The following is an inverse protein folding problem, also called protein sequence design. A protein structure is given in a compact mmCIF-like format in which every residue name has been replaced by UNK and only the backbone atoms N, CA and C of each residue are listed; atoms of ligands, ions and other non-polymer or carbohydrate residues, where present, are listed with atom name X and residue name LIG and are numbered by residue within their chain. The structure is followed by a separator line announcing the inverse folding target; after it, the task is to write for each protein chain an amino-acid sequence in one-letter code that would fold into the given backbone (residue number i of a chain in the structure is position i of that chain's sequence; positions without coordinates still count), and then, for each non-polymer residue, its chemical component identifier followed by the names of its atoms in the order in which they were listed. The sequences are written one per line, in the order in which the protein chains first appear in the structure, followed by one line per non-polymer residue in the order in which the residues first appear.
data_IF_258185355332
#
_entry.id   IF_258185355332
#
_cell.length_a   1.000
_cell.length_b   1.000
_cell.length_c   1.000
_cell.angle_alpha   90.00
_cell.angle_beta   90.00
_cell.angle_gamma   90.00
#
_symmetry.space_group_name_H-M   'P 1'
#
loop_
_entity.id
_entity.type
_entity.pdbx_description
1 polymer ?
#
# COMPACT_ATOMS: atom_id res chain seq x y z
N UNK A 1 34.66 -1.81 7.87
CA UNK A 1 32.63 -1.82 7.95
C UNK A 1 32.49 -1.52 9.60
N UNK A 2 32.03 -0.37 9.95
CA UNK A 2 31.67 -0.19 11.33
C UNK A 2 30.34 -1.05 11.61
N UNK A 3 30.34 -1.44 12.63
CA UNK A 3 29.77 -2.36 13.71
C UNK A 3 27.81 -2.24 12.93
N UNK A 4 27.19 -2.63 12.91
CA UNK A 4 25.68 -2.41 13.11
C UNK A 4 25.56 -2.21 14.45
N UNK A 5 25.08 -0.60 14.42
CA UNK A 5 24.74 -0.35 15.51
C UNK A 5 22.98 -0.66 16.00
N UNK A 6 23.09 -1.89 17.21
CA UNK A 6 21.80 -2.35 17.55
C UNK A 6 20.44 -1.39 18.41
N UNK A 7 20.72 -0.38 17.93
CA UNK A 7 20.02 0.49 18.87
C UNK A 7 18.72 0.94 18.13
N UNK A 8 17.87 0.95 18.18
CA UNK A 8 16.22 1.44 17.75
C UNK A 8 16.79 2.62 16.72
N UNK A 9 16.61 2.25 15.68
CA UNK A 9 16.49 3.86 14.71
C UNK A 9 16.13 4.88 14.75
N UNK A 10 16.78 5.91 15.48
CA UNK A 10 16.01 7.52 15.47
C UNK A 10 15.16 7.50 14.28
N UNK A 11 14.04 8.16 14.57
CA UNK A 11 12.88 8.41 13.32
C UNK A 11 13.24 9.90 12.52
N UNK A 12 13.84 10.21 11.67
CA UNK A 12 14.24 11.16 11.55
C UNK A 12 12.68 12.68 10.77
N UNK A 13 11.54 11.59 11.07
CA UNK A 13 10.48 12.74 10.68
C UNK A 13 9.67 13.53 11.20
N UNK A 14 10.57 13.96 12.30
CA UNK A 14 10.33 15.12 13.73
C UNK A 14 8.64 15.02 13.58
N UNK A 15 7.85 13.79 14.01
CA UNK A 15 6.53 13.53 14.70
C UNK A 15 6.23 14.34 15.75
N UNK A 16 6.79 14.43 16.55
CA UNK A 16 6.09 15.39 17.53
C UNK A 16 6.34 16.81 17.33
N UNK A 17 6.57 17.50 15.96
CA UNK A 17 6.15 18.76 15.93
C UNK A 17 4.84 19.23 15.16
N UNK A 18 3.98 19.70 15.19
CA UNK A 18 2.52 20.07 15.09
C UNK A 18 2.38 20.28 13.65
N UNK A 19 2.97 21.18 12.71
CA UNK A 19 3.10 21.47 11.66
C UNK A 19 3.63 20.04 10.67
N UNK A 20 4.32 19.50 11.06
CA UNK A 20 4.58 17.73 10.90
C UNK A 20 3.37 17.07 10.38
N UNK A 21 2.73 17.36 11.71
CA UNK A 21 1.14 16.37 11.69
C UNK A 21 0.19 16.62 11.32
N UNK A 22 0.45 17.83 11.22
CA UNK A 22 -0.87 18.84 10.51
C UNK A 22 -0.63 18.22 8.49
N UNK A 23 0.36 18.80 8.41
CA UNK A 23 0.79 18.13 6.71
C UNK A 23 0.50 16.49 6.83
N UNK A 24 1.37 15.65 7.22
CA UNK A 24 1.01 14.67 7.35
C UNK A 24 -0.30 13.95 6.81
N UNK A 25 -1.20 14.44 8.15
CA UNK A 25 -2.83 14.43 8.35
C UNK A 25 -3.49 14.51 7.34
N UNK A 26 -3.38 15.92 6.42
CA UNK A 26 -3.95 16.32 5.35
C UNK A 26 -3.79 15.94 3.92
N UNK A 27 -2.37 15.44 3.87
CA UNK A 27 -1.87 14.30 2.89
C UNK A 27 -2.82 13.41 2.93
N UNK A 28 -2.87 12.58 4.34
CA UNK A 28 -3.19 11.29 4.45
C UNK A 28 -4.61 11.72 4.12
N UNK A 29 -5.39 12.51 4.65
CA UNK A 29 -6.50 12.63 4.49
C UNK A 29 -7.48 12.92 2.73
N UNK A 30 -6.62 13.52 2.51
CA UNK A 30 -6.62 13.71 1.07
C UNK A 30 -6.68 12.54 0.33
N UNK A 31 -5.68 11.74 0.56
CA UNK A 31 -5.65 10.51 -0.31
C UNK A 31 -6.60 9.52 -0.38
N UNK A 32 -7.01 9.39 0.95
CA UNK A 32 -8.33 8.44 1.46
C UNK A 32 -9.54 9.17 0.84
N UNK A 33 -9.84 10.35 0.87
CA UNK A 33 -11.11 10.95 0.10
C UNK A 33 -10.75 10.71 -1.76
N UNK A 34 -9.76 10.86 -1.66
CA UNK A 34 -9.80 10.78 -3.50
C UNK A 34 -9.61 9.47 -3.61
N UNK A 35 -9.23 8.08 -3.32
CA UNK A 35 -9.32 7.02 -3.36
C UNK A 35 -10.73 6.08 -2.89
N UNK A 36 -11.99 7.01 -2.34
CA UNK A 36 -12.92 6.69 -1.98
C UNK A 36 -13.23 5.93 -0.46
N UNK A 37 -11.63 5.50 0.13
CA UNK A 37 -11.83 4.96 1.42
C UNK A 37 -13.20 4.88 2.02
N UNK A 38 -14.02 5.48 2.19
CA UNK A 38 -15.40 5.71 3.17
C UNK A 38 -15.67 4.74 2.58
N UNK A 39 -16.16 4.68 1.49
CA UNK A 39 -17.28 3.45 0.34
C UNK A 39 -16.79 2.47 1.15
N UNK A 40 -15.33 1.93 0.22
CA UNK A 40 -14.55 0.70 0.31
C UNK A 40 -14.92 -0.05 2.19
N UNK A 41 -15.02 1.07 2.66
CA UNK A 41 -14.68 0.58 4.04
C UNK A 41 -15.85 0.79 5.22
N UNK A 42 -17.17 1.38 4.21
CA UNK A 42 -18.22 1.29 5.16
C UNK A 42 -17.74 2.20 6.05
N UNK A 43 -16.61 3.04 6.46
CA UNK A 43 -16.92 3.95 7.82
C UNK A 43 -16.42 5.03 7.42
N UNK A 44 -17.05 6.30 8.06
CA UNK A 44 -16.71 7.21 7.66
C UNK A 44 -15.65 7.80 8.50
N UNK A 45 -14.35 9.04 8.00
CA UNK A 45 -13.89 9.64 8.86
C UNK A 45 -14.86 11.15 9.54
N UNK A 46 -13.94 11.82 10.37
CA UNK A 46 -14.58 13.05 10.99
C UNK A 46 -13.14 14.08 11.37
N UNK A 47 -13.60 15.13 11.13
CA UNK A 47 -12.41 16.18 11.35
C UNK A 47 -11.55 15.79 12.66
N UNK A 48 -11.74 15.02 13.37
CA UNK A 48 -10.92 14.67 14.76
C UNK A 48 -10.09 13.30 14.44
N UNK A 49 -10.48 12.48 13.52
CA UNK A 49 -9.69 11.86 13.00
C UNK A 49 -8.34 11.66 12.79
N UNK A 50 -7.57 13.03 12.02
CA UNK A 50 -6.36 12.78 11.95
C UNK A 50 -5.39 13.64 13.70
N UNK A 51 -6.23 14.15 14.44
CA UNK A 51 -5.77 14.62 15.49
C UNK A 51 -6.03 13.37 16.63
N UNK A 52 -6.94 12.72 16.63
CA UNK A 52 -7.29 11.96 18.70
C UNK A 52 -8.20 10.87 17.52
N UNK A 53 -7.65 9.73 16.42
CA UNK A 53 -8.51 8.90 16.01
C UNK A 53 -8.88 8.10 16.94
N UNK A 54 -9.90 7.23 16.81
CA UNK A 54 -10.51 5.69 17.31
C UNK A 54 -9.68 4.87 17.01
N UNK A 55 -9.69 3.46 18.04
CA UNK A 55 -9.29 2.55 17.54
C UNK A 55 -9.67 1.76 16.16
N UNK A 56 -11.22 2.07 15.85
CA UNK A 56 -12.06 1.19 14.43
C UNK A 56 -11.46 2.46 13.22
N UNK A 57 -10.81 3.76 13.52
CA UNK A 57 -10.44 4.73 12.52
C UNK A 57 -9.14 3.42 12.15
N UNK A 58 -8.01 3.70 13.42
CA UNK A 58 -7.07 3.60 12.90
C UNK A 58 -6.80 2.30 12.24
N UNK A 59 -7.98 1.35 12.34
CA UNK A 59 -7.46 -0.25 12.01
C UNK A 59 -8.11 -0.40 10.82
N UNK A 60 -9.21 0.69 10.77
CA UNK A 60 -9.38 0.53 8.93
C UNK A 60 -8.72 0.99 7.81
N UNK A 61 -7.81 2.27 8.44
CA UNK A 61 -7.32 2.92 7.53
C UNK A 61 -6.06 2.10 7.58
N UNK A 62 -5.50 1.33 8.48
CA UNK A 62 -4.79 0.25 8.25
C UNK A 62 -4.48 -0.66 7.41
N UNK A 63 -6.00 -1.10 7.41
CA UNK A 63 -6.80 -2.63 6.76
C UNK A 63 -6.72 -2.06 4.82
N UNK A 64 -7.19 -0.83 4.92
CA UNK A 64 -6.96 -0.51 3.97
C UNK A 64 -5.95 0.09 2.75
N UNK A 65 -5.08 0.71 3.78
CA UNK A 65 -4.11 1.17 3.27
C UNK A 65 -2.88 -0.30 2.63
N UNK A 66 -3.00 -1.36 3.63
CA UNK A 66 -2.30 -2.92 3.38
C UNK A 66 -2.51 -3.43 2.08
N UNK A 67 -4.32 -3.42 2.18
CA UNK A 67 -4.70 -4.22 0.47
C UNK A 67 -4.42 -3.23 -0.30
N UNK A 68 -3.78 -2.13 -0.64
CA UNK A 68 -3.25 -1.17 -1.56
C UNK A 68 -2.02 -1.53 -1.73
N UNK A 69 -1.20 -1.72 -1.01
CA UNK A 69 -0.05 -2.80 -0.97
C UNK A 69 0.08 -3.99 -1.38
N UNK A 70 -0.77 -4.69 -0.92
CA UNK A 70 -1.17 -6.00 -1.25
C UNK A 70 -2.34 -6.78 -1.33
N UNK A 71 -2.80 -6.78 -2.56
CA UNK A 71 -4.54 -7.26 -2.75
C UNK A 71 -5.04 -8.46 -2.31
N UNK A 72 -3.85 -8.96 -2.15
CA UNK A 72 -4.34 -10.75 -1.94
C UNK A 72 -4.24 -10.78 -0.50
N UNK A 73 -3.67 -9.73 -0.01
CA UNK A 73 -3.47 -10.22 1.86
C UNK A 73 -5.19 -10.45 2.12
N UNK A 74 -5.10 -11.65 2.92
CA UNK A 74 -6.53 -11.80 4.28
C UNK A 74 -6.37 -12.01 5.10
N UNK A 75 -6.33 -10.74 6.40
CA UNK A 75 -6.18 -10.78 7.73
C UNK A 75 -6.85 -12.05 8.40
N UNK A 76 -6.44 -12.68 9.03
CA UNK A 76 -6.75 -14.03 9.55
C UNK A 76 -6.84 -13.88 11.25
N UNK A 77 -6.25 -13.12 11.88
CA UNK A 77 -5.88 -12.43 13.42
C UNK A 77 -6.98 -11.46 13.31
N UNK A 78 -6.78 -10.89 14.48
CA UNK A 78 -6.94 -9.34 14.99
C UNK A 78 -6.12 -8.60 14.48
N UNK A 79 -6.23 -7.03 13.78
CA UNK A 79 -5.38 -6.50 12.95
C UNK A 79 -4.29 -6.26 14.07
N UNK A 80 -4.36 -5.92 15.30
CA UNK A 80 -2.90 -5.35 16.23
C UNK A 80 -1.87 -6.58 16.09
N UNK A 81 -2.59 -8.25 16.23
CA UNK A 81 -1.97 -8.95 16.28
C UNK A 81 -0.76 -9.23 14.76
N UNK A 82 -1.69 -8.44 13.55
CA UNK A 82 -1.07 -8.96 12.14
C UNK A 82 -0.30 -7.70 12.17
N UNK A 83 -0.70 -6.64 12.44
CA UNK A 83 0.38 -5.73 12.36
C UNK A 83 2.00 -5.56 12.22
N UNK A 84 2.99 -6.43 13.88
CA UNK A 84 4.06 -6.67 13.94
C UNK A 84 4.57 -7.55 12.60
N UNK A 85 4.50 -8.22 12.81
CA UNK A 85 4.91 -8.98 11.31
C UNK A 85 4.63 -8.72 9.53
N UNK A 86 3.38 -7.61 9.44
CA UNK A 86 3.42 -7.21 8.58
C UNK A 86 4.34 -5.73 7.93
N UNK A 87 4.91 -5.33 9.25
CA UNK A 87 5.41 -4.33 9.30
C UNK A 87 6.69 -5.23 9.08
N UNK A 88 7.08 -6.07 9.53
CA UNK A 88 8.63 -6.67 9.68
C UNK A 88 9.22 -6.97 7.76
N UNK A 89 7.68 -7.50 7.57
CA UNK A 89 7.94 -7.99 5.72
C UNK A 89 7.79 -7.00 4.66
N UNK A 90 6.96 -5.71 4.86
CA UNK A 90 7.35 -4.65 3.99
C UNK A 90 8.46 -3.71 4.84
N UNK A 91 9.33 -4.63 5.55
CA UNK A 91 10.75 -3.89 5.94
C UNK A 91 10.56 -2.05 6.71
N UNK A 92 9.62 -2.04 7.24
CA UNK A 92 9.06 -0.86 7.48
C UNK A 92 10.36 -0.19 8.87
N UNK A 93 11.05 1.03 8.56
CA UNK A 93 12.63 1.53 9.21
C UNK A 93 12.27 1.63 10.89
N UNK A 94 10.68 1.54 11.51
CA UNK A 94 10.60 1.73 12.24
C UNK A 94 9.94 0.73 13.05
N UNK A 95 10.09 -0.30 12.69
CA UNK A 95 9.14 -1.37 13.16
C UNK A 95 9.09 -2.03 15.04
N UNK A 96 10.77 -1.86 14.91
CA UNK A 96 10.97 -2.24 16.52
C UNK A 96 10.43 -0.95 17.65
N UNK A 97 10.12 0.32 17.44
CA UNK A 97 9.62 1.03 17.63
C UNK A 97 8.17 0.94 18.26
N UNK A 98 7.55 -0.20 17.70
CA UNK A 98 5.88 -0.16 17.15
C UNK A 98 5.70 -1.61 18.47
N UNK A 99 4.98 -1.45 19.42
CA UNK A 99 5.01 -2.67 20.13
C UNK A 99 3.41 -2.76 20.47
N UNK A 100 3.35 -4.11 20.44
CA UNK A 100 1.57 -4.45 20.77
C UNK A 100 0.84 -3.82 22.02
N UNK A 101 1.66 -3.51 23.13
CA UNK A 101 0.94 -2.16 24.31
C UNK A 101 0.49 -1.06 23.26
N UNK A 102 1.05 -0.41 22.84
CA UNK A 102 0.84 0.76 21.93
C UNK A 102 -0.49 0.30 21.27
N UNK A 103 -0.28 -0.63 20.26
CA UNK A 103 -1.08 -0.79 19.34
C UNK A 103 -2.77 -0.92 20.11
N UNK A 104 -3.01 -1.36 21.12
CA UNK A 104 -4.23 -1.25 21.91
C UNK A 104 -4.65 0.31 22.34
N UNK A 105 -4.16 1.16 22.04
CA UNK A 105 -4.55 2.65 22.15
C UNK A 105 -3.92 3.11 21.36
N UNK A 106 -3.77 3.43 20.54
CA UNK A 106 -3.95 4.25 18.95
C UNK A 106 -3.95 5.45 19.05
N UNK A 107 -5.07 5.71 19.45
CA UNK A 107 -5.70 7.05 19.68
C UNK A 107 -5.12 8.19 20.95
N UNK A 108 -4.15 7.79 21.53
CA UNK A 108 -3.83 8.48 22.92
C UNK A 108 -2.42 9.35 22.04
N UNK A 109 -1.45 9.32 23.42
CA UNK A 109 -0.36 10.46 23.27
C UNK A 109 0.56 10.04 22.47
N UNK A 110 0.42 8.32 21.51
CA UNK A 110 1.67 8.17 20.39
C UNK A 110 0.72 8.26 19.05
N UNK A 111 -0.22 8.82 19.08
CA UNK A 111 -0.83 8.96 17.78
C UNK A 111 -0.10 9.32 17.06
N UNK A 112 1.01 10.52 16.94
CA UNK A 112 1.71 11.26 15.89
C UNK A 112 2.64 9.55 15.72
N UNK A 113 3.45 8.96 16.61
CA UNK A 113 3.83 7.38 15.73
C UNK A 113 2.77 6.73 14.88
N UNK A 114 1.59 6.83 14.86
CA UNK A 114 0.46 5.63 13.79
C UNK A 114 0.27 6.44 13.47
N UNK A 115 -0.01 7.81 12.81
CA UNK A 115 0.31 9.01 12.15
C UNK A 115 1.15 8.77 10.95
N UNK A 116 2.40 8.50 11.56
CA UNK A 116 4.11 8.72 10.76
C UNK A 116 3.65 6.96 10.10
N UNK A 117 3.37 6.20 10.51
CA UNK A 117 3.23 5.16 10.13
C UNK A 117 2.35 4.77 8.71
N UNK A 118 0.82 5.18 9.58
CA UNK A 118 -0.20 5.21 7.92
C UNK A 118 0.59 6.01 7.26
N UNK A 119 1.05 7.63 7.18
CA UNK A 119 1.61 8.22 5.94
C UNK A 119 2.23 7.45 5.22
N UNK A 120 3.43 6.68 5.71
CA UNK A 120 4.69 6.06 5.39
C UNK A 120 3.81 5.23 4.30
N UNK A 121 3.11 4.02 4.92
CA UNK A 121 2.52 2.99 3.95
C UNK A 121 1.58 3.71 2.79
N UNK A 122 0.85 4.94 2.87
CA UNK A 122 0.18 5.93 1.92
C UNK A 122 1.45 6.44 0.95
N UNK A 123 2.24 6.74 1.41
CA UNK A 123 3.58 6.87 0.24
C UNK A 123 4.42 6.13 0.14
N UNK A 124 3.99 4.57 0.39
CA UNK A 124 4.40 3.37 -0.12
C UNK A 124 3.37 2.66 -1.50
N UNK A 125 2.41 3.45 -1.10
CA UNK A 125 1.00 2.65 -1.60
C UNK A 125 1.31 3.53 -3.13
N UNK A 126 1.13 5.05 -2.82
CA UNK A 126 1.22 5.62 -4.01
C UNK A 126 2.74 5.37 -4.80
N UNK A 127 3.84 4.90 -4.47
CA UNK A 127 5.10 4.48 -5.26
C UNK A 127 5.16 3.39 -6.15
N UNK A 128 4.43 2.64 -5.39
CA UNK A 128 4.28 1.52 -6.67
C UNK A 128 2.97 1.70 -6.91
N UNK A 129 1.48 2.33 -7.07
CA UNK A 129 1.45 2.72 -8.46
C UNK A 129 1.81 3.34 -9.56
N UNK A 130 2.68 4.34 -8.69
CA UNK A 130 3.39 5.01 -10.00
C UNK A 130 4.33 4.30 -10.61
N UNK A 131 4.99 3.44 -10.08
CA UNK A 131 5.90 2.34 -10.87
C UNK A 131 5.36 1.69 -11.55
N UNK A 132 3.96 1.17 -10.87
CA UNK A 132 3.41 0.17 -12.36
C UNK A 132 2.96 0.98 -13.63
N UNK A 133 2.77 2.35 -13.49
CA UNK A 133 2.50 3.31 -14.60
C UNK A 133 3.09 3.89 -15.10
N UNK A 134 4.41 3.51 -14.95
CA UNK A 134 5.44 3.51 -15.83
C UNK A 134 6.22 5.23 -15.64
N UNK A 135 5.68 5.44 -14.39
CA UNK A 135 6.11 6.83 -13.89
C UNK A 135 7.65 7.46 -13.73
N UNK A 136 8.64 6.11 -13.23
CA UNK A 136 9.51 6.27 -13.37
C UNK A 136 10.38 5.43 -14.59
N UNK A 137 9.66 5.30 -15.72
CA UNK A 137 10.81 4.67 -16.67
C UNK A 137 11.87 5.78 -16.95
N UNK A 138 11.68 7.06 -17.28
CA UNK A 138 12.74 7.83 -18.25
C UNK A 138 13.92 7.64 -17.17
N UNK A 139 13.48 8.15 -15.67
CA UNK A 139 15.11 8.06 -14.88
C UNK A 139 14.80 6.38 -14.63
N UNK A 140 14.94 5.63 -15.18
CA UNK A 140 15.64 4.18 -14.40
C UNK A 140 16.02 4.19 -16.03
N UNK A 141 16.19 4.55 -17.56
CA UNK A 141 16.84 5.10 -18.59
C UNK A 141 17.59 5.80 -18.35
N UNK A 142 17.77 7.20 -17.52
CA UNK A 142 18.75 7.85 -17.36
C UNK A 142 19.45 7.23 -16.75
N UNK A 143 19.22 6.36 -15.94
CA UNK A 143 20.59 5.45 -15.18
C UNK A 143 21.26 4.30 -15.74
N UNK A 144 20.73 3.82 -16.92
CA UNK A 144 20.86 2.85 -17.51
C UNK A 144 20.02 1.95 -17.86
N UNK A 145 18.58 1.86 -17.22
CA UNK A 145 18.43 0.65 -17.04
C UNK A 145 16.51 0.89 -18.13
N UNK A 146 16.88 -0.15 -19.00
CA UNK A 146 15.82 0.32 -19.70
C UNK A 146 14.49 -1.15 -19.15
N UNK A 147 13.87 -0.73 -18.54
CA UNK A 147 12.96 -0.97 -17.65
C UNK A 147 11.31 -0.80 -18.45
N UNK A 148 10.89 0.14 -19.51
CA UNK A 148 9.98 0.67 -20.60
C UNK A 148 9.99 -0.57 -21.11
N UNK A 149 10.83 -0.77 -21.77
CA UNK A 149 10.73 -2.05 -22.95
C UNK A 149 10.49 -3.57 -22.24
N UNK A 150 11.07 -3.61 -21.50
CA UNK A 150 10.20 -4.45 -20.15
C UNK A 150 8.91 -5.09 -19.87
N UNK A 151 8.17 -3.84 -19.40
CA UNK A 151 7.20 -3.64 -19.13
C UNK A 151 6.35 -3.89 -20.49
N UNK A 152 6.30 -3.22 -21.47
CA UNK A 152 5.70 -3.42 -22.92
C UNK A 152 5.31 -5.04 -23.05
N UNK A 153 6.67 -5.66 -23.00
CA UNK A 153 6.72 -7.16 -23.45
C UNK A 153 5.81 -8.31 -22.42
N UNK A 154 6.00 -7.83 -20.98
CA UNK A 154 5.57 -8.16 -19.93
C UNK A 154 3.52 -7.95 -19.67
N UNK A 155 3.52 -6.60 -20.25
CA UNK A 155 1.90 -6.75 -20.43
C UNK A 155 1.42 -7.57 -21.46
N UNK A 156 2.34 -7.58 -22.49
CA UNK A 156 1.66 -7.95 -24.02
C UNK A 156 1.27 -9.77 -23.61
N UNK A 157 3.05 -10.03 -23.34
CA UNK A 157 2.93 -11.38 -22.92
C UNK A 157 1.65 -12.17 -22.22
N UNK A 158 1.73 -11.04 -20.88
CA UNK A 158 0.44 -11.73 -19.48
C UNK A 158 -0.63 -11.76 -20.17
N UNK A 159 -1.50 -10.44 -20.79
CA UNK A 159 -2.51 -10.21 -21.79
C UNK A 159 -2.63 -11.41 -22.66
N UNK A 160 -2.20 -11.79 -23.35
CA UNK A 160 -1.96 -12.79 -24.46
C UNK A 160 -2.47 -14.26 -23.50
N UNK A 161 -1.65 -14.41 -22.56
CA UNK A 161 -1.75 -15.43 -21.81
C UNK A 161 -3.01 -15.89 -20.96
N UNK A 162 -3.30 -14.83 -20.51
CA UNK A 162 -4.71 -14.86 -19.64
C UNK A 162 -6.23 -14.90 -20.87
N UNK A 163 -5.82 -14.38 -22.37
CA UNK A 163 -6.26 -14.51 -22.96
C UNK A 163 -6.59 -15.80 -23.14
N UNK A 164 -5.44 -16.59 -23.75
CA UNK A 164 -5.49 -17.88 -24.03
C UNK A 164 -5.86 -18.95 -22.86
N UNK A 165 -5.87 -18.80 -21.62
CA UNK A 165 -6.50 -19.48 -20.36
C UNK A 165 -7.69 -19.34 -19.99
N UNK A 166 -8.36 -17.96 -20.50
CA UNK A 166 -9.93 -18.20 -20.49
C UNK A 166 -10.27 -18.79 -21.80
N UNK A 167 -10.05 -18.64 -22.85
CA UNK A 167 -10.13 -19.59 -24.28
C UNK A 167 -10.53 -20.93 -23.73
N UNK A 168 -9.64 -21.98 -22.97
CA UNK A 168 -9.89 -23.17 -22.30
C UNK A 168 -11.11 -23.36 -21.52
N UNK A 169 -11.81 -22.00 -21.31
CA UNK A 169 -12.76 -22.02 -20.04
C UNK A 169 -14.30 -22.00 -20.95
N UNK A 170 -14.26 -21.23 -21.83
CA UNK A 170 -15.38 -21.44 -22.48
C UNK A 170 -15.70 -22.44 -23.62
N UNK A 171 -14.48 -23.70 -24.45
CA UNK A 171 -14.87 -24.81 -24.74
C UNK A 171 -15.60 -25.62 -24.43
N UNK A 172 -16.25 -25.20 -23.23
CA UNK A 172 -18.23 -26.11 -23.44
C UNK A 172 -19.00 -25.50 -24.08
N UNK A 173 -18.82 -24.38 -25.02
CA UNK A 173 -19.45 -24.39 -26.34
C UNK A 173 -18.98 -23.82 -27.63
N UNK A 174 -18.72 -25.35 -28.17
CA UNK A 174 -18.24 -25.99 -29.43
C UNK A 174 -17.70 -25.15 -30.87
N UNK A 175 -18.08 -23.90 -31.04
CA UNK A 175 -18.22 -23.48 -32.29
C UNK A 175 -17.93 -22.04 -32.64
N UNK A 176 -16.92 -21.74 -31.20
CA UNK A 176 -16.63 -20.06 -31.68
C UNK A 176 -14.77 -19.69 -31.65
N UNK A 177 -14.41 -20.81 -31.50
CA UNK A 177 -12.81 -20.70 -31.96
C UNK A 177 -12.23 -20.70 -32.46
N UNK A 178 -12.88 -21.22 -33.72
CA UNK A 178 -12.44 -21.20 -35.57
C UNK A 178 -12.08 -19.32 -36.25
N UNK A 179 -13.40 -18.70 -35.61
CA UNK A 179 -13.89 -17.91 -36.29
C UNK A 179 -12.66 -16.75 -35.80
N UNK A 180 -12.39 -16.68 -34.75
CA UNK A 180 -11.08 -15.19 -34.03
C UNK A 180 -9.85 -15.44 -34.87
N UNK A 181 -9.54 -17.09 -35.44
CA UNK A 181 -8.27 -17.15 -36.28
C UNK A 181 -8.63 -16.94 -38.03
N UNK A 182 -9.30 -16.21 -38.12
CA UNK A 182 -9.54 -15.97 -39.41
C UNK A 182 -9.04 -14.85 -39.80
N UNK A 183 -7.72 -15.06 -40.29
CA UNK A 183 -7.05 -12.89 -40.88
C UNK A 183 -7.61 -11.99 -41.61
N UNK A 184 -7.55 -10.95 -41.21
CA UNK A 184 -8.61 -9.73 -41.92
C UNK A 184 -8.36 -9.72 -43.25
#
# INVERSE_FOLDING_TARGET
MAPPSNGIPNDPRRLKESSVRQQMGQELLEYLTQYNFEMDMKHSLTHKTMTSPTQKDFNQMFVWLYHRIDPAFRFQKTVDAEIPPLLKQLRYPFEKSITRSQLAAVGGNNWHTFLGLLHWMMQLAKMMEQYSAGAYDDACHDAGYDVGGDRIIFDFLSGSYKEWLSVEQEDDEEDDAARLIEPH
#
